data_IF_718764060466
#
_entry.id   IF_718764060466
#
_cell.length_a   1.000
_cell.length_b   1.000
_cell.length_c   1.000
_cell.angle_alpha   90.00
_cell.angle_beta   90.00
_cell.angle_gamma   90.00
#
_symmetry.space_group_name_H-M   'P 1'
#
loop_
_entity.id
_entity.type
_entity.pdbx_description
1 polymer ?
#
# COMPACT_ATOMS: atom_id res chain seq x y z
N UNK A 1 -86.94 26.73 -19.32
CA UNK A 1 -87.13 25.84 -18.95
C UNK A 1 -85.57 25.90 -18.34
N UNK A 2 -85.23 25.33 -17.70
CA UNK A 2 -83.12 24.65 -16.66
C UNK A 2 -83.63 24.67 -15.38
N UNK A 3 -83.61 23.17 -15.13
CA UNK A 3 -83.45 23.18 -13.53
C UNK A 3 -82.00 22.84 -13.11
N UNK A 4 -82.11 23.20 -11.80
CA UNK A 4 -80.45 22.95 -11.42
C UNK A 4 -80.29 21.58 -10.89
N UNK A 5 -79.37 21.19 -10.53
CA UNK A 5 -79.03 19.55 -9.84
C UNK A 5 -77.79 20.00 -8.91
N UNK A 6 -78.28 19.06 -7.56
CA UNK A 6 -77.70 18.50 -6.68
C UNK A 6 -77.98 17.75 -6.24
N UNK A 7 -77.24 16.57 -4.72
CA UNK A 7 -75.96 16.48 -5.00
C UNK A 7 -76.43 14.34 -4.78
N UNK A 8 -75.67 13.71 -5.39
CA UNK A 8 -75.92 12.07 -5.16
C UNK A 8 -74.96 11.32 -4.28
N UNK A 9 -75.28 11.47 -2.77
CA UNK A 9 -74.30 10.09 -1.87
C UNK A 9 -73.98 8.79 -2.50
N UNK A 10 -73.23 8.17 -2.49
CA UNK A 10 -72.99 6.75 -2.43
C UNK A 10 -72.85 6.10 -1.37
N UNK A 11 -74.12 5.37 -0.78
CA UNK A 11 -73.69 4.28 -0.13
C UNK A 11 -73.37 2.72 0.01
N UNK A 12 -72.43 1.99 0.68
CA UNK A 12 -71.79 1.13 0.57
C UNK A 12 -72.62 -0.62 0.29
N UNK A 13 -72.37 -1.20 -0.51
CA UNK A 13 -73.27 -2.28 -0.20
C UNK A 13 -72.22 -3.67 0.55
N UNK A 14 -72.94 -4.49 0.94
CA UNK A 14 -73.14 -5.72 1.80
C UNK A 14 -72.50 -7.10 1.15
N UNK A 15 -71.95 -8.23 1.71
CA UNK A 15 -70.66 -9.32 1.20
C UNK A 15 -72.59 -9.98 0.66
N UNK A 16 -72.19 -10.87 -0.52
CA UNK A 16 -71.68 -12.31 -0.49
C UNK A 16 -71.88 -12.62 -2.35
N UNK A 17 -71.50 -13.58 -2.84
CA UNK A 17 -71.41 -14.49 -4.21
C UNK A 17 -70.25 -14.03 -5.38
N UNK A 18 -69.70 -15.13 -5.61
CA UNK A 18 -68.56 -14.89 -7.01
C UNK A 18 -68.90 -15.12 -8.33
N UNK A 19 -68.36 -13.96 -9.23
CA UNK A 19 -68.46 -15.03 -10.67
C UNK A 19 -67.14 -13.55 -11.12
N UNK A 20 -66.15 -14.68 -12.15
CA UNK A 20 -64.98 -13.84 -12.20
C UNK A 20 -65.48 -12.95 -13.48
N UNK A 21 -64.65 -11.60 -13.33
CA UNK A 21 -63.72 -11.16 -14.19
C UNK A 21 -62.83 -9.69 -13.23
N UNK A 22 -61.78 -9.98 -12.86
CA UNK A 22 -60.45 -8.96 -12.07
C UNK A 22 -60.51 -7.64 -12.23
N UNK A 23 -61.58 -7.33 -11.88
CA UNK A 23 -61.49 -5.70 -11.84
C UNK A 23 -60.99 -5.41 -10.34
N UNK A 24 -59.52 -4.73 -10.55
CA UNK A 24 -59.12 -4.71 -9.24
C UNK A 24 -59.97 -3.23 -8.71
N UNK A 25 -60.94 -3.74 -7.72
CA UNK A 25 -61.52 -2.89 -7.01
C UNK A 25 -61.02 -1.95 -5.69
N UNK A 26 -60.40 -0.95 -6.01
CA UNK A 26 -59.40 0.20 -4.98
C UNK A 26 -60.52 0.47 -3.94
N UNK A 27 -61.12 -0.68 -3.14
CA UNK A 27 -61.57 -0.08 -1.87
C UNK A 27 -60.74 1.15 -1.08
N UNK A 28 -60.34 2.35 -1.16
CA UNK A 28 -60.78 2.72 -0.28
C UNK A 28 -61.29 2.08 0.98
N UNK A 29 -59.99 1.72 2.00
CA UNK A 29 -60.28 1.27 3.47
C UNK A 29 -60.91 2.81 3.94
N UNK A 30 -62.18 2.14 5.00
CA UNK A 30 -62.85 3.20 5.70
C UNK A 30 -62.09 3.77 6.59
N UNK A 31 -62.03 5.28 6.83
CA UNK A 31 -61.42 5.65 7.70
C UNK A 31 -62.13 5.75 8.78
N UNK A 32 -61.47 5.29 10.10
CA UNK A 32 -62.02 4.73 11.63
C UNK A 32 -63.18 6.63 11.72
N UNK A 33 -63.87 6.22 12.58
CA UNK A 33 -64.71 7.73 13.07
C UNK A 33 -63.64 8.57 13.90
N UNK A 34 -62.85 8.61 14.68
CA UNK A 34 -62.31 9.06 15.57
C UNK A 34 -61.07 9.57 14.85
N UNK A 35 -60.50 9.46 14.03
CA UNK A 35 -59.84 10.04 12.87
C UNK A 35 -60.25 11.06 12.04
N UNK A 36 -61.43 11.06 11.32
CA UNK A 36 -62.65 11.66 10.92
C UNK A 36 -63.34 12.87 11.75
N UNK A 37 -63.32 12.90 12.66
CA UNK A 37 -63.79 13.70 13.26
C UNK A 37 -62.85 15.01 14.17
N UNK A 38 -61.42 14.65 14.16
CA UNK A 38 -59.74 15.57 13.66
C UNK A 38 -59.56 16.44 12.75
N UNK A 39 -60.12 15.73 11.64
CA UNK A 39 -59.83 17.19 10.47
C UNK A 39 -60.56 16.63 9.80
N UNK A 40 -61.30 18.42 9.31
CA UNK A 40 -62.06 18.97 8.18
C UNK A 40 -61.95 18.51 6.64
N UNK A 41 -61.72 17.33 6.78
CA UNK A 41 -61.70 16.71 5.00
C UNK A 41 -62.53 16.38 4.46
N UNK A 42 -63.08 17.59 3.42
CA UNK A 42 -64.21 17.11 2.30
C UNK A 42 -63.71 15.81 1.70
N UNK A 43 -65.04 15.49 0.94
CA UNK A 43 -64.83 13.83 0.66
C UNK A 43 -63.58 13.93 -1.09
N UNK A 44 -63.38 12.86 -0.97
CA UNK A 44 -62.16 12.27 -1.80
C UNK A 44 -62.32 12.91 -3.03
N UNK A 45 -61.70 13.64 -3.80
CA UNK A 45 -62.07 13.95 -5.60
C UNK A 45 -61.78 13.07 -6.27
N UNK A 46 -62.75 12.26 -6.88
CA UNK A 46 -62.59 11.24 -7.84
C UNK A 46 -62.64 11.15 -9.20
N UNK A 47 -61.76 11.08 -10.29
CA UNK A 47 -61.49 11.52 -11.07
C UNK A 47 -61.36 10.19 -12.30
N UNK A 48 -62.18 9.89 -13.49
CA UNK A 48 -62.31 8.76 -14.05
C UNK A 48 -62.30 7.32 -13.35
N UNK A 49 -63.44 7.18 -12.50
CA UNK A 49 -63.61 5.97 -11.73
C UNK A 49 -62.88 5.52 -10.92
N UNK A 50 -61.69 6.34 -10.82
CA UNK A 50 -60.59 6.17 -9.35
C UNK A 50 -60.92 7.39 -8.50
N UNK A 51 -61.03 7.21 -7.00
CA UNK A 51 -61.15 8.03 -5.93
C UNK A 51 -59.93 8.61 -5.27
N UNK A 52 -59.44 9.18 -4.97
CA UNK A 52 -58.04 9.53 -4.89
C UNK A 52 -58.27 9.99 -3.30
N UNK A 53 -57.91 8.73 -2.39
CA UNK A 53 -57.78 9.10 -0.65
C UNK A 53 -56.88 10.35 -0.28
N UNK A 54 -56.94 11.05 0.72
CA UNK A 54 -55.73 11.83 1.12
C UNK A 54 -54.82 10.94 1.59
N UNK A 55 -53.51 11.51 1.75
CA UNK A 55 -52.24 10.40 1.74
C UNK A 55 -52.65 10.48 3.32
N UNK A 56 -52.66 9.11 3.86
CA UNK A 56 -52.82 8.46 5.19
C UNK A 56 -51.25 8.79 5.33
N UNK A 57 -51.29 9.51 6.42
CA UNK A 57 -49.87 9.56 7.26
C UNK A 57 -49.43 8.42 8.30
N UNK A 58 -49.26 7.42 7.35
CA UNK A 58 -48.42 6.62 8.11
C UNK A 58 -46.80 6.89 7.97
N UNK A 59 -45.73 6.47 8.68
CA UNK A 59 -44.26 6.48 8.55
C UNK A 59 -43.99 5.25 7.91
N UNK A 60 -44.10 5.49 6.31
CA UNK A 60 -43.67 4.41 5.51
C UNK A 60 -42.02 5.11 5.25
N UNK A 61 -41.56 3.12 5.80
CA UNK A 61 -39.93 2.78 5.99
C UNK A 61 -39.96 2.93 4.42
N UNK A 62 -39.46 3.84 3.68
CA UNK A 62 -39.47 4.13 2.06
C UNK A 62 -37.85 4.09 2.30
N UNK A 63 -36.89 3.54 1.82
CA UNK A 63 -35.62 3.11 1.15
C UNK A 63 -34.76 4.42 0.36
N UNK A 64 -33.92 5.02 1.47
CA UNK A 64 -33.44 6.16 1.03
C UNK A 64 -33.62 5.95 -0.61
N UNK A 65 -33.33 7.01 -1.44
CA UNK A 65 -33.43 7.48 -2.92
C UNK A 65 -31.39 7.45 -3.47
N UNK A 66 -31.13 6.91 -1.95
CA UNK A 66 -29.34 6.08 -2.49
C UNK A 66 -28.97 6.12 -1.28
N UNK A 67 -27.91 4.91 -0.94
CA UNK A 67 -27.70 4.71 0.77
C UNK A 67 -26.81 5.69 1.32
N UNK A 68 -27.13 6.41 1.95
CA UNK A 68 -26.54 7.57 3.26
C UNK A 68 -27.66 8.61 3.51
N UNK A 69 -28.57 8.30 2.36
CA UNK A 69 -29.80 9.52 2.53
C UNK A 69 -30.71 9.81 4.07
N UNK A 70 -30.68 10.01 4.85
CA UNK A 70 -31.15 10.13 6.05
C UNK A 70 -32.20 11.02 6.68
N UNK A 71 -32.82 11.88 5.41
CA UNK A 71 -33.70 12.87 5.32
C UNK A 71 -34.20 12.71 4.01
N UNK A 72 -35.24 12.61 4.17
CA UNK A 72 -35.68 13.44 2.92
C UNK A 72 -37.26 14.46 3.69
N UNK A 73 -37.26 15.29 3.08
CA UNK A 73 -38.42 16.75 3.28
C UNK A 73 -39.69 16.10 3.14
N UNK A 74 -40.14 16.26 4.36
CA UNK A 74 -42.00 15.86 4.06
C UNK A 74 -42.29 16.92 2.83
N UNK A 75 -42.63 15.77 1.88
CA UNK A 75 -43.26 16.29 0.87
C UNK A 75 -45.06 17.22 1.03
N UNK A 76 -44.42 18.71 0.32
CA UNK A 76 -45.55 19.43 0.35
C UNK A 76 -45.73 19.94 -0.90
N UNK A 77 -47.22 20.02 -0.87
CA UNK A 77 -48.40 20.63 -2.19
C UNK A 77 -48.54 22.00 -2.39
N UNK A 78 -48.17 22.93 -1.37
CA UNK A 78 -47.86 24.49 -1.69
C UNK A 78 -46.86 25.06 -2.09
N UNK A 79 -46.61 25.19 -3.26
CA UNK A 79 -45.56 25.76 -3.97
C UNK A 79 -44.45 26.60 -3.19
N UNK A 80 -45.60 27.43 -2.42
CA UNK A 80 -44.83 28.71 -1.50
C UNK A 80 -43.50 28.15 -0.34
N UNK A 81 -44.30 26.63 0.07
CA UNK A 81 -43.26 25.94 0.91
C UNK A 81 -42.31 25.41 0.32
N UNK A 82 -41.71 25.61 -0.79
CA UNK A 82 -40.72 25.48 -1.51
C UNK A 82 -39.53 25.35 -0.82
N UNK A 83 -38.69 23.62 -0.22
CA UNK A 83 -37.88 23.59 0.58
C UNK A 83 -36.37 22.97 -0.38
N UNK A 84 -35.12 23.19 -0.19
CA UNK A 84 -34.21 22.17 -0.41
C UNK A 84 -33.01 21.87 0.37
N UNK A 85 -32.80 19.96 0.07
CA UNK A 85 -31.71 19.40 0.76
C UNK A 85 -30.53 19.62 -0.15
N UNK A 86 -29.35 19.52 0.49
CA UNK A 86 -28.13 19.56 -0.42
C UNK A 86 -27.35 18.33 0.72
N UNK A 87 -26.38 16.84 -0.61
CA UNK A 87 -25.83 16.27 0.91
C UNK A 87 -25.04 15.59 -0.77
N UNK A 88 -24.29 14.73 -0.24
CA UNK A 88 -22.93 14.61 -1.26
C UNK A 88 -23.21 12.41 -0.91
N UNK A 89 -22.79 12.06 -2.18
CA UNK A 89 -22.60 10.66 -1.51
C UNK A 89 -20.93 9.83 -1.83
N UNK A 90 -20.59 9.64 -1.72
CA UNK A 90 -21.12 8.58 -0.25
C UNK A 90 -20.96 9.78 0.60
N UNK A 91 -20.31 10.47 1.20
CA UNK A 91 -20.24 11.64 2.19
C UNK A 91 -19.40 13.29 1.79
N UNK A 92 -19.49 14.50 2.31
CA UNK A 92 -19.16 15.30 1.69
C UNK A 92 -17.51 15.62 2.11
N UNK A 93 -17.20 14.59 2.16
CA UNK A 93 -15.31 14.47 2.16
C UNK A 93 -14.83 13.20 1.35
N UNK A 94 -14.23 13.39 0.47
CA UNK A 94 -13.90 11.92 -0.43
C UNK A 94 -12.42 11.91 -1.07
N UNK A 95 -11.86 10.92 -1.35
CA UNK A 95 -10.56 10.78 -1.66
C UNK A 95 -10.46 10.90 -3.04
N UNK A 96 -9.46 11.45 -3.45
CA UNK A 96 -9.11 12.08 -4.69
C UNK A 96 -9.14 10.55 -5.38
N UNK A 97 -9.84 10.41 -7.31
CA UNK A 97 -9.71 9.84 -7.36
C UNK A 97 -10.84 8.89 -7.48
N UNK A 98 -12.02 9.25 -6.62
CA UNK A 98 -13.06 8.27 -6.35
C UNK A 98 -13.97 9.07 -7.00
N UNK A 99 -15.26 8.40 -7.09
CA UNK A 99 -16.63 8.48 -7.76
C UNK A 99 -17.30 9.56 -6.71
N UNK A 100 -17.39 10.91 -6.75
CA UNK A 100 -18.81 11.65 -5.93
C UNK A 100 -20.40 11.92 -6.70
N UNK A 101 -21.31 11.92 -5.87
CA UNK A 101 -22.41 12.03 -6.32
C UNK A 101 -23.24 13.32 -5.29
N UNK A 102 -23.15 14.58 -5.55
CA UNK A 102 -23.81 15.75 -4.77
C UNK A 102 -25.04 15.84 -5.31
N UNK A 103 -25.87 15.98 -4.55
CA UNK A 103 -27.74 15.57 -4.50
C UNK A 103 -28.40 17.14 -4.17
N UNK A 104 -29.01 17.30 -4.94
CA UNK A 104 -30.09 18.87 -4.60
C UNK A 104 -31.58 18.11 -4.75
N UNK A 105 -31.98 17.89 -3.79
CA UNK A 105 -33.15 17.69 -3.22
C UNK A 105 -34.22 18.70 -2.51
N UNK A 106 -35.69 18.55 -3.11
CA UNK A 106 -36.53 19.57 -3.15
C UNK A 106 -37.65 18.55 -2.10
N UNK A 107 -38.76 19.75 -1.64
CA UNK A 107 -40.18 18.84 -0.91
C UNK A 107 -41.05 18.78 -1.71
N UNK A 108 -41.19 19.37 -3.10
CA UNK A 108 -42.17 19.35 -3.59
C UNK A 108 -42.11 18.50 -4.96
N UNK A 109 -43.13 18.21 -6.22
CA UNK A 109 -43.41 17.27 -7.29
C UNK A 109 -42.99 18.74 -8.27
N UNK A 110 -41.78 18.44 -9.11
CA UNK A 110 -40.79 19.29 -9.86
C UNK A 110 -41.89 19.33 -11.22
N UNK A 111 -42.90 18.79 -11.30
CA UNK A 111 -43.76 18.85 -12.86
C UNK A 111 -44.12 19.52 -12.39
N UNK A 112 -44.23 20.49 -13.97
CA UNK A 112 -44.68 22.16 -13.99
C UNK A 112 -44.23 23.02 -12.98
N UNK A 113 -43.46 22.65 -12.26
CA UNK A 113 -43.23 23.93 -11.10
C UNK A 113 -41.51 24.14 -11.42
N UNK A 114 -40.52 23.37 -11.17
CA UNK A 114 -39.67 23.63 -11.57
C UNK A 114 -39.15 23.02 -13.31
N UNK A 115 -38.10 23.72 -13.88
CA UNK A 115 -37.73 23.14 -14.92
C UNK A 115 -37.13 22.23 -15.03
N UNK A 116 -36.43 21.50 -16.26
CA UNK A 116 -35.41 20.27 -16.62
C UNK A 116 -34.34 20.80 -15.46
N UNK A 117 -34.02 22.24 -16.45
CA UNK A 117 -32.54 23.17 -15.99
C UNK A 117 -32.81 23.96 -14.88
N UNK A 118 -33.95 23.82 -14.64
CA UNK A 118 -34.27 24.65 -13.25
C UNK A 118 -33.12 24.23 -12.19
N UNK A 119 -32.60 23.55 -11.88
CA UNK A 119 -31.69 23.62 -10.67
C UNK A 119 -29.97 23.21 -11.42
N UNK A 120 -29.09 24.48 -10.69
CA UNK A 120 -27.78 24.45 -11.07
C UNK A 120 -27.21 24.55 -9.78
N UNK A 121 -25.62 24.17 -10.35
CA UNK A 121 -24.28 23.70 -9.22
C UNK A 121 -23.35 24.99 -9.51
N UNK A 122 -23.64 25.53 -7.86
CA UNK A 122 -22.30 27.05 -8.42
C UNK A 122 -20.89 26.48 -6.83
N UNK A 123 -19.58 26.25 -7.75
CA UNK A 123 -18.92 25.60 -6.71
C UNK A 123 -18.11 27.19 -7.02
N UNK A 124 -17.64 27.40 -5.56
CA UNK A 124 -16.80 28.61 -5.35
C UNK A 124 -17.89 29.91 -5.53
N UNK A 125 -18.43 30.07 -5.51
CA UNK A 125 -19.64 31.04 -6.23
C UNK A 125 -19.53 31.24 -7.63
N UNK A 126 -18.56 30.66 -8.35
CA UNK A 126 -18.06 31.42 -9.46
C UNK A 126 -17.88 30.31 -11.14
N UNK A 127 -18.10 28.88 -10.42
CA UNK A 127 -17.96 27.95 -11.31
C UNK A 127 -19.25 27.26 -11.34
N UNK A 128 -20.02 27.41 -12.63
CA UNK A 128 -21.55 26.70 -13.15
C UNK A 128 -21.24 25.89 -13.65
N UNK A 129 -22.02 24.76 -12.57
CA UNK A 129 -21.72 23.30 -13.28
C UNK A 129 -23.10 22.74 -13.40
N UNK A 130 -23.85 22.03 -14.36
CA UNK A 130 -25.20 21.76 -15.06
C UNK A 130 -25.29 20.19 -14.15
N UNK A 131 -26.31 19.79 -13.61
CA UNK A 131 -26.95 18.35 -13.33
C UNK A 131 -26.40 17.05 -14.88
N UNK A 132 -25.72 16.07 -14.08
CA UNK A 132 -25.92 15.01 -14.95
C UNK A 132 -26.87 14.02 -14.66
N UNK A 133 -27.63 14.05 -13.99
CA UNK A 133 -28.61 13.63 -13.67
C UNK A 133 -30.16 14.32 -13.24
N UNK A 134 -31.15 14.36 -13.96
CA UNK A 134 -32.56 15.37 -13.48
C UNK A 134 -33.55 14.03 -12.80
N UNK A 135 -34.36 14.44 -12.61
CA UNK A 135 -35.11 13.88 -11.55
C UNK A 135 -37.02 13.17 -13.33
N UNK A 136 -36.31 14.37 -14.31
CA UNK A 136 -37.33 13.41 -15.54
C UNK A 136 -36.90 12.64 -16.34
N UNK A 137 -35.54 12.44 -16.24
CA UNK A 137 -34.96 10.97 -16.85
C UNK A 137 -35.92 9.82 -16.38
N UNK A 138 -36.20 9.44 -14.80
CA UNK A 138 -37.25 8.69 -14.21
C UNK A 138 -38.53 8.66 -14.73
N UNK A 139 -39.30 9.82 -14.78
CA UNK A 139 -40.90 10.04 -14.92
C UNK A 139 -41.45 9.39 -16.27
N UNK A 140 -40.23 9.09 -16.95
CA UNK A 140 -40.51 8.48 -18.45
C UNK A 140 -40.60 6.56 -18.32
N UNK A 141 -40.07 6.01 -17.30
CA UNK A 141 -40.35 4.55 -17.21
C UNK A 141 -40.93 3.31 -16.71
N UNK A 142 -41.92 3.98 -15.62
CA UNK A 142 -42.86 3.27 -14.80
C UNK A 142 -43.47 3.72 -14.12
N UNK A 143 -44.57 3.35 -14.05
CA UNK A 143 -46.17 2.73 -13.87
C UNK A 143 -46.41 3.13 -12.25
N UNK A 144 -44.88 2.88 -11.32
CA UNK A 144 -44.74 3.29 -9.89
C UNK A 144 -44.65 4.33 -9.02
N UNK A 145 -44.12 5.51 -10.29
CA UNK A 145 -43.95 7.00 -10.35
C UNK A 145 -45.22 7.65 -9.63
N UNK A 146 -46.38 7.07 -9.75
CA UNK A 146 -47.20 7.69 -8.75
C UNK A 146 -47.20 8.00 -7.62
N UNK A 147 -46.46 7.21 -6.76
CA UNK A 147 -46.26 6.96 -5.39
C UNK A 147 -45.19 7.64 -4.80
N UNK A 148 -44.17 7.51 -5.48
CA UNK A 148 -42.82 8.41 -4.88
C UNK A 148 -42.58 9.15 -6.43
N UNK A 149 -42.76 10.50 -6.25
CA UNK A 149 -42.22 11.49 -7.57
C UNK A 149 -40.36 11.94 -7.10
N UNK A 150 -39.47 11.72 -8.42
CA UNK A 150 -38.00 12.10 -8.13
C UNK A 150 -38.14 13.22 -7.84
N UNK A 151 -37.57 14.05 -7.07
CA UNK A 151 -37.56 15.14 -6.50
C UNK A 151 -35.90 15.90 -6.09
N UNK A 152 -34.73 14.99 -6.95
CA UNK A 152 -33.56 15.02 -6.42
C UNK A 152 -32.78 15.28 -8.13
N UNK A 153 -32.08 16.06 -8.16
CA UNK A 153 -31.09 16.85 -9.47
C UNK A 153 -29.04 16.09 -8.64
N UNK A 154 -28.54 15.50 -9.50
CA UNK A 154 -27.23 14.25 -9.27
C UNK A 154 -26.60 15.41 -10.41
N UNK A 155 -25.26 15.59 -9.30
CA UNK A 155 -24.34 16.51 -10.23
C UNK A 155 -22.95 14.65 -9.78
N UNK A 156 -22.78 14.23 -10.97
CA UNK A 156 -21.60 13.29 -10.60
C UNK A 156 -20.07 13.60 -11.44
N UNK A 157 -19.32 13.76 -10.13
CA UNK A 157 -17.96 14.16 -10.65
C UNK A 157 -16.91 12.78 -10.56
N UNK A 158 -16.61 12.49 -11.66
CA UNK A 158 -15.94 11.58 -11.74
C UNK A 158 -14.45 11.46 -11.36
N UNK A 159 -13.76 10.53 -10.76
CA UNK A 159 -11.85 10.81 -10.93
C UNK A 159 -11.98 12.05 -10.18
N UNK A 160 -12.45 12.28 -9.00
CA UNK A 160 -12.54 13.14 -8.21
C UNK A 160 -10.58 14.38 -7.99
N UNK A 161 -10.51 15.54 -8.25
CA UNK A 161 -9.46 16.18 -8.17
C UNK A 161 -9.25 17.35 -6.97
N UNK A 162 -7.89 17.51 -6.32
CA UNK A 162 -8.09 18.31 -5.48
C UNK A 162 -9.08 19.89 -5.61
N UNK A 163 -9.36 20.32 -7.68
CA UNK A 163 -9.49 21.39 -7.72
C UNK A 163 -11.26 21.41 -8.04
N UNK A 164 -11.52 20.23 -7.40
CA UNK A 164 -13.43 19.94 -7.06
C UNK A 164 -13.65 20.37 -5.72
N UNK A 165 -12.30 20.37 -4.50
CA UNK A 165 -12.75 20.89 -3.36
C UNK A 165 -13.24 22.13 -3.00
N UNK A 166 -14.30 22.79 -2.28
CA UNK A 166 -14.99 24.05 -2.21
C UNK A 166 -15.99 23.62 -2.24
N UNK A 167 -16.66 25.22 -1.73
CA UNK A 167 -17.81 25.12 -1.42
C UNK A 167 -18.93 25.39 -2.43
N UNK A 168 -19.84 24.55 -2.17
CA UNK A 168 -21.02 24.11 -3.57
C UNK A 168 -22.49 24.62 -2.65
N UNK A 169 -22.81 24.92 -3.94
CA UNK A 169 -24.53 26.04 -3.60
C UNK A 169 -25.37 25.06 -4.96
N UNK A 170 -26.22 24.85 -4.14
CA UNK A 170 -27.40 24.24 -5.09
C UNK A 170 -28.38 25.27 -5.24
N UNK A 171 -28.85 25.75 -6.33
CA UNK A 171 -29.70 26.77 -6.79
C UNK A 171 -31.17 26.04 -6.95
N UNK A 172 -32.53 25.89 -7.02
CA UNK A 172 -33.54 25.57 -7.31
C UNK A 172 -34.19 26.88 -7.71
N UNK A 173 -34.32 27.15 -9.43
CA UNK A 173 -35.48 27.94 -9.78
C UNK A 173 -36.72 27.72 -10.29
N UNK A 174 -37.89 28.15 -9.97
CA UNK A 174 -39.16 28.06 -10.20
C UNK A 174 -39.44 28.57 -11.47
N UNK A 175 -40.05 27.66 -12.73
CA UNK A 175 -40.51 28.32 -14.04
C UNK A 175 -41.22 29.34 -14.09
N UNK A 176 -41.82 30.04 -12.88
CA UNK A 176 -42.75 31.08 -12.36
C UNK A 176 -41.81 31.75 -11.83
N UNK A 177 -42.12 33.00 -12.14
CA UNK A 177 -41.28 34.29 -11.43
C UNK A 177 -42.05 34.48 -10.04
N UNK A 178 -43.29 34.43 -9.63
CA UNK A 178 -43.76 34.75 -8.84
C UNK A 178 -43.26 33.85 -7.91
N UNK A 179 -42.62 33.11 -7.51
CA UNK A 179 -42.23 31.55 -6.63
C UNK A 179 -41.05 31.98 -6.62
N UNK A 180 -40.63 32.07 -5.04
CA UNK A 180 -39.12 32.26 -4.93
C UNK A 180 -37.82 31.27 -5.39
N UNK A 181 -37.08 31.84 -5.71
CA UNK A 181 -35.70 31.58 -5.59
C UNK A 181 -35.28 30.64 -4.28
N UNK A 182 -35.08 29.32 -4.28
CA UNK A 182 -34.37 28.64 -2.91
C UNK A 182 -32.93 28.12 -3.45
N UNK A 183 -31.93 28.05 -2.18
CA UNK A 183 -30.77 27.97 -2.29
C UNK A 183 -30.03 27.16 -1.05
N UNK A 184 -29.19 26.09 -1.40
CA UNK A 184 -28.31 24.98 -0.04
C UNK A 184 -27.28 25.05 -0.54
N UNK A 185 -26.19 25.08 0.33
CA UNK A 185 -24.85 25.73 0.24
C UNK A 185 -23.81 24.25 1.53
N UNK A 186 -23.18 23.38 0.77
CA UNK A 186 -22.27 22.69 1.47
C UNK A 186 -21.19 22.82 1.27
N UNK A 187 -20.25 22.33 2.37
CA UNK A 187 -18.51 22.21 1.82
C UNK A 187 -18.50 20.54 1.36
N UNK A 188 -17.45 20.36 0.31
CA UNK A 188 -17.48 19.76 -0.31
C UNK A 188 -15.44 19.06 -0.26
N UNK A 189 -15.52 18.23 0.81
CA UNK A 189 -13.60 18.08 0.83
C UNK A 189 -13.09 16.91 0.17
N UNK A 190 -11.76 17.30 -0.87
CA UNK A 190 -11.55 15.97 -1.60
C UNK A 190 -9.96 16.03 -0.60
N UNK A 191 -9.96 15.21 0.09
CA UNK A 191 -8.71 14.58 0.80
C UNK A 191 -8.06 13.94 -0.17
N UNK A 192 -6.41 14.42 0.10
CA UNK A 192 -5.35 13.55 -0.63
C UNK A 192 -5.25 12.54 0.34
N UNK A 193 -5.30 11.13 -0.17
CA UNK A 193 -4.79 9.82 0.48
C UNK A 193 -3.68 9.77 1.26
N UNK A 194 -3.47 10.40 2.40
CA UNK A 194 -2.17 10.38 3.45
C UNK A 194 -1.47 9.15 3.64
N UNK A 195 -0.12 9.46 3.00
CA UNK A 195 0.96 8.65 2.38
C UNK A 195 2.18 8.70 3.57
N UNK A 196 2.87 7.47 3.62
CA UNK A 196 4.13 7.81 4.22
C UNK A 196 4.92 8.65 2.94
N UNK A 197 6.10 9.14 3.48
CA UNK A 197 7.16 10.08 2.76
C UNK A 197 8.68 9.80 3.15
N UNK A 198 9.77 9.90 2.54
CA UNK A 198 11.03 9.95 2.97
C UNK A 198 11.15 8.72 3.14
N UNK A 199 10.87 7.60 2.44
CA UNK A 199 11.16 6.05 3.16
C UNK A 199 12.63 6.22 2.82
N UNK A 200 13.22 5.62 3.83
CA UNK A 200 14.86 5.53 3.99
C UNK A 200 15.13 4.41 4.63
N UNK A 201 16.03 3.56 3.67
CA UNK A 201 16.38 2.17 4.08
C UNK A 201 18.43 2.39 4.22
N UNK A 202 18.65 1.92 5.59
CA UNK A 202 19.79 1.69 5.88
C UNK A 202 20.50 0.32 5.89
N UNK A 203 20.69 -0.16 4.71
CA UNK A 203 21.75 -1.60 5.06
C UNK A 203 22.38 -1.25 5.82
N UNK A 204 22.71 -2.68 6.77
CA UNK A 204 23.76 -3.16 7.41
C UNK A 204 23.88 -4.97 7.13
N UNK A 205 24.93 -5.36 7.80
CA UNK A 205 25.59 -6.95 7.13
C UNK A 205 24.61 -8.30 7.55
N UNK A 206 23.59 -8.02 8.60
CA UNK A 206 23.10 -9.03 8.84
C UNK A 206 21.57 -8.19 9.83
N UNK A 207 21.33 -6.90 8.79
CA UNK A 207 20.04 -5.87 9.52
C UNK A 207 19.71 -4.86 8.42
N UNK A 208 18.49 -4.75 8.17
CA UNK A 208 17.49 -3.52 7.68
C UNK A 208 17.49 -2.59 8.63
N UNK A 209 17.39 -0.82 8.68
CA UNK A 209 16.91 -0.26 9.13
C UNK A 209 15.93 0.73 8.70
N UNK A 210 14.67 0.81 9.00
CA UNK A 210 13.97 1.43 7.58
C UNK A 210 13.10 2.60 8.93
N UNK A 211 13.26 3.83 8.24
CA UNK A 211 12.70 4.82 8.51
C UNK A 211 11.75 5.67 7.46
N UNK A 212 10.52 6.46 7.78
CA UNK A 212 10.05 7.19 7.27
C UNK A 212 8.58 8.15 8.29
N UNK A 213 8.59 9.24 7.29
CA UNK A 213 7.86 10.09 7.94
C UNK A 213 5.96 10.29 7.31
N UNK A 214 5.16 10.28 8.69
CA UNK A 214 3.86 9.87 7.98
C UNK A 214 2.98 11.58 8.26
N UNK A 215 2.32 11.79 7.49
CA UNK A 215 1.58 13.13 6.79
C UNK A 215 0.56 13.31 8.03
N UNK A 216 0.87 14.41 8.70
CA UNK A 216 -0.55 14.75 10.04
C UNK A 216 -1.84 14.26 10.01
N UNK A 217 -2.02 13.79 11.03
CA UNK A 217 -3.77 12.85 10.61
C UNK A 217 -3.85 12.02 11.91
N UNK A 218 -5.25 11.23 11.43
CA UNK A 218 -5.33 9.80 12.39
C UNK A 218 -3.90 8.77 12.00
N UNK A 219 -3.85 7.79 12.98
CA UNK A 219 -2.73 6.70 12.63
C UNK A 219 -3.18 5.80 11.51
N UNK A 220 -2.04 5.73 10.31
CA UNK A 220 -2.12 4.57 9.48
C UNK A 220 -1.58 3.37 9.94
N UNK A 221 -2.46 2.38 9.19
CA UNK A 221 -2.17 1.16 9.61
C UNK A 221 -1.22 0.78 8.44
N UNK A 222 0.04 0.06 9.25
CA UNK A 222 1.50 0.07 8.10
C UNK A 222 1.57 -1.57 8.30
N UNK A 223 1.72 -2.26 7.33
CA UNK A 223 2.55 -3.71 7.26
C UNK A 223 3.29 -3.61 6.61
N UNK A 224 4.62 -4.30 6.91
CA UNK A 224 5.69 -4.69 6.10
C UNK A 224 6.16 -6.01 6.01
N UNK A 225 6.18 -6.61 4.59
CA UNK A 225 6.79 -8.19 4.08
C UNK A 225 8.24 -7.98 3.68
N UNK A 226 9.14 -8.86 4.02
CA UNK A 226 10.42 -9.23 3.37
C UNK A 226 10.59 -10.45 3.25
N UNK A 227 11.25 -10.07 1.81
CA UNK A 227 11.51 -11.23 1.09
C UNK A 227 12.85 -11.35 0.31
N UNK A 228 13.00 -12.52 0.25
CA UNK A 228 14.51 -13.02 -0.36
C UNK A 228 14.21 -12.75 -2.00
N UNK A 229 14.87 -11.66 -2.60
CA UNK A 229 14.98 -11.31 -3.86
C UNK A 229 14.98 -12.94 -4.89
N UNK A 230 15.93 -13.83 -4.59
CA UNK A 230 16.19 -14.52 -5.40
C UNK A 230 15.35 -16.13 -5.47
N UNK A 231 14.53 -16.01 -4.72
CA UNK A 231 13.47 -17.29 -4.38
C UNK A 231 11.95 -16.57 -4.12
N UNK A 232 11.84 -15.49 -3.62
CA UNK A 232 10.73 -14.70 -3.11
C UNK A 232 10.13 -15.21 -1.73
N UNK A 233 11.48 -16.18 -1.37
CA UNK A 233 10.89 -16.39 -0.03
C UNK A 233 11.02 -15.70 1.44
N UNK A 234 9.47 -15.40 1.95
CA UNK A 234 9.13 -14.71 3.10
C UNK A 234 9.90 -14.90 4.21
N UNK A 235 10.77 -13.72 4.13
CA UNK A 235 11.77 -13.93 5.68
C UNK A 235 11.08 -13.30 6.61
N UNK A 236 10.55 -12.25 6.67
CA UNK A 236 9.96 -11.79 7.85
C UNK A 236 8.24 -10.84 7.41
N UNK A 237 7.27 -11.05 8.06
CA UNK A 237 6.15 -10.08 8.20
C UNK A 237 6.16 -9.07 9.52
N UNK A 238 6.20 -7.81 9.64
CA UNK A 238 5.82 -7.07 10.57
C UNK A 238 3.96 -6.28 10.23
N UNK A 239 3.19 -6.60 11.28
CA UNK A 239 2.10 -6.03 11.20
C UNK A 239 2.11 -4.74 11.77
N UNK A 240 1.25 -3.66 11.45
CA UNK A 240 1.31 -2.39 12.45
C UNK A 240 2.19 -1.68 12.68
N UNK A 241 3.10 -1.64 12.08
CA UNK A 241 4.38 -1.17 11.99
C UNK A 241 4.29 0.57 12.45
N UNK A 242 5.90 1.31 13.92
CA UNK A 242 5.81 2.50 13.96
C UNK A 242 7.47 2.43 13.27
N UNK A 243 7.37 3.92 12.49
CA UNK A 243 8.58 4.40 12.49
C UNK A 243 9.70 4.74 13.19
N UNK A 244 11.07 3.89 13.60
CA UNK A 244 11.82 3.12 12.89
C UNK A 244 11.41 2.34 13.46
N UNK A 245 11.39 0.64 12.24
CA UNK A 245 11.53 -0.35 12.51
C UNK A 245 13.15 -1.09 11.83
N UNK A 246 13.20 -2.38 12.82
CA UNK A 246 14.47 -3.27 12.01
C UNK A 246 14.07 -4.88 11.62
N UNK A 247 14.91 -4.69 10.90
CA UNK A 247 14.76 -6.28 10.26
C UNK A 247 16.70 -6.67 10.71
N UNK A 248 16.37 -8.15 11.04
CA UNK A 248 17.66 -8.76 11.71
C UNK A 248 17.61 -10.01 11.12
N UNK A 249 18.66 -10.86 11.59
CA UNK A 249 19.35 -12.35 10.97
C UNK A 249 18.85 -11.94 9.80
N UNK A 250 19.68 -11.01 8.61
CA UNK A 250 19.36 -11.41 7.45
C UNK A 250 21.01 -11.88 7.07
N UNK A 251 21.22 -12.56 5.71
CA UNK A 251 22.12 -12.82 5.08
C UNK A 251 22.96 -11.70 4.47
N UNK A 252 24.66 -11.81 4.52
CA UNK A 252 25.20 -10.72 4.00
C UNK A 252 25.10 -10.39 2.61
N UNK A 253 25.31 -9.50 2.22
CA UNK A 253 25.47 -9.14 0.30
C UNK A 253 24.40 -9.64 -0.44
N UNK A 254 22.98 -9.83 0.21
CA UNK A 254 22.14 -10.32 -0.28
C UNK A 254 21.03 -9.29 -0.55
N UNK A 255 20.31 -9.52 -1.66
CA UNK A 255 19.41 -8.72 -2.42
C UNK A 255 17.68 -9.17 -1.62
N UNK A 256 17.26 -8.32 -1.31
CA UNK A 256 15.59 -8.17 -0.72
C UNK A 256 14.71 -7.43 -1.19
N UNK A 257 13.55 -7.72 -1.16
CA UNK A 257 12.39 -7.17 -1.94
C UNK A 257 12.17 -6.77 -0.04
N UNK A 258 11.59 -5.73 -0.35
CA UNK A 258 10.42 -4.83 0.91
C UNK A 258 9.14 -4.32 0.07
N UNK A 259 7.95 -5.49 0.91
CA UNK A 259 6.98 -4.59 0.00
C UNK A 259 6.19 -3.92 1.70
N UNK A 260 5.67 -2.79 1.52
CA UNK A 260 4.93 -1.74 2.37
C UNK A 260 3.62 -1.69 1.80
N UNK A 261 3.17 -2.40 2.81
CA UNK A 261 1.15 -1.98 2.41
C UNK A 261 0.98 -0.74 3.54
N UNK A 262 -0.03 0.32 2.74
CA UNK A 262 -0.48 1.04 3.63
C UNK A 262 -1.47 1.29 4.13
N UNK A 263 -2.35 1.03 5.27
CA UNK A 263 -4.17 1.11 4.80
C UNK A 263 -4.64 1.86 5.60
N UNK A 264 -4.99 3.35 4.91
CA UNK A 264 -6.24 4.21 6.07
C UNK A 264 -7.46 4.07 6.40
N UNK A 265 -8.30 3.82 7.17
CA UNK A 265 -9.35 2.74 7.71
C UNK A 265 -10.01 2.34 6.72
N UNK A 266 -11.28 2.50 5.79
CA UNK A 266 -11.72 1.55 4.54
C UNK A 266 -11.35 2.18 3.70
N UNK A 267 -10.16 2.43 3.22
CA UNK A 267 -9.65 2.77 1.78
C UNK A 267 -8.83 1.97 1.50
N UNK A 268 -8.76 1.93 -0.13
CA UNK A 268 -8.33 0.69 -0.24
C UNK A 268 -6.54 1.00 -0.24
N UNK A 269 -5.71 -0.06 -0.03
CA UNK A 269 -4.52 -0.30 0.68
C UNK A 269 -3.59 0.22 -0.65
N UNK A 270 -2.74 1.60 -0.66
CA UNK A 270 -1.82 1.43 -1.47
C UNK A 270 -0.12 0.63 -1.19
N UNK A 271 0.36 0.32 -2.03
CA UNK A 271 1.64 -0.54 -1.76
C UNK A 271 2.92 0.17 -2.43
N UNK A 272 4.12 0.00 -2.08
CA UNK A 272 5.55 0.53 -2.17
C UNK A 272 6.32 -1.05 -2.22
N UNK A 273 7.27 -0.74 -3.15
CA UNK A 273 7.89 -2.09 -2.94
C UNK A 273 9.40 -1.83 -3.43
N UNK A 274 9.99 -1.77 -3.19
CA UNK A 274 11.33 -1.47 -2.48
C UNK A 274 12.67 -2.61 -2.73
N UNK A 275 13.33 -2.50 -3.58
CA UNK A 275 14.92 -3.71 -3.43
C UNK A 275 15.58 -3.08 -2.61
N UNK A 276 16.32 -3.65 -1.60
CA UNK A 276 17.44 -3.45 -1.28
C UNK A 276 18.93 -4.75 -0.95
N UNK A 277 19.66 -4.28 -0.48
CA UNK A 277 20.75 -5.21 -0.39
C UNK A 277 21.79 -4.91 0.67
N UNK A 278 21.49 -6.15 1.44
CA UNK A 278 22.35 -6.48 2.41
C UNK A 278 24.41 -5.99 2.13
N UNK A 279 24.77 -5.00 3.20
CA UNK A 279 26.66 -4.99 2.76
C UNK A 279 26.84 -6.17 3.25
N UNK A 280 28.51 -6.22 2.16
CA UNK A 280 28.95 -7.82 2.73
C UNK A 280 29.60 -8.04 3.84
N UNK A 281 29.79 -8.80 4.61
CA UNK A 281 30.36 -9.19 5.89
C UNK A 281 31.81 -9.48 5.66
N UNK A 282 32.84 -9.40 6.40
CA UNK A 282 34.31 -9.70 6.01
C UNK A 282 34.09 -11.16 6.17
N UNK A 283 35.11 -11.79 5.27
CA UNK A 283 35.05 -13.25 5.32
C UNK A 283 35.37 -13.97 6.43
N UNK A 284 34.84 -15.38 6.71
CA UNK A 284 36.05 -15.95 8.00
C UNK A 284 37.04 -16.87 7.24
N UNK A 285 37.98 -17.04 8.41
CA UNK A 285 38.95 -17.65 8.02
C UNK A 285 39.15 -18.69 7.26
N UNK A 286 40.36 -18.58 6.29
CA UNK A 286 40.25 -19.59 5.38
C UNK A 286 40.49 -21.50 5.75
N UNK A 287 40.41 -22.21 5.55
CA UNK A 287 40.32 -23.48 6.03
C UNK A 287 41.67 -23.82 5.29
N UNK A 288 43.12 -24.03 6.25
CA UNK A 288 44.18 -24.83 5.87
C UNK A 288 43.99 -26.48 5.93
N UNK A 289 44.70 -27.02 4.98
CA UNK A 289 44.72 -28.52 4.67
C UNK A 289 45.71 -28.79 4.85
N UNK A 290 46.92 -28.39 4.61
CA UNK A 290 48.25 -29.13 5.15
C UNK A 290 49.33 -28.24 4.75
N UNK A 291 50.29 -28.72 5.32
CA UNK A 291 51.57 -27.52 5.04
C UNK A 291 53.01 -29.01 4.92
N UNK A 292 52.99 -29.06 3.70
CA UNK A 292 54.21 -30.34 3.51
C UNK A 292 55.92 -29.15 3.25
N UNK A 293 56.63 -30.21 3.19
CA UNK A 293 57.94 -29.87 2.58
C UNK A 293 58.13 -30.60 1.39
N UNK A 294 58.95 -29.87 0.48
CA UNK A 294 59.39 -30.71 -0.93
C UNK A 294 60.29 -30.25 -1.51
N UNK A 295 60.93 -31.28 -2.10
CA UNK A 295 62.55 -31.03 -2.94
C UNK A 295 62.29 -29.54 -3.94
N UNK A 296 63.04 -29.08 -4.58
CA UNK A 296 62.61 -28.05 -5.44
C UNK A 296 62.64 -28.46 -6.94
N UNK A 297 62.42 -28.48 -7.71
CA UNK A 297 62.17 -29.24 -9.37
C UNK A 297 63.28 -29.02 -10.43
N UNK A 298 64.30 -28.23 -9.97
CA UNK A 298 65.29 -27.26 -10.69
C UNK A 298 66.62 -28.27 -10.21
N UNK A 299 66.49 -28.74 -9.57
CA UNK A 299 67.91 -29.70 -9.03
C UNK A 299 68.66 -29.01 -8.14
N UNK A 300 68.62 -27.39 -7.34
CA UNK A 300 69.34 -27.03 -6.62
C UNK A 300 69.33 -27.64 -5.42
N UNK A 301 68.70 -28.90 -4.83
CA UNK A 301 68.95 -29.43 -3.63
C UNK A 301 68.20 -28.42 -2.57
N UNK A 302 67.56 -27.32 -3.46
CA UNK A 302 66.20 -26.47 -2.36
C UNK A 302 64.98 -27.41 -1.82
N UNK A 303 64.97 -26.54 -0.75
CA UNK A 303 63.46 -27.34 -0.20
C UNK A 303 62.86 -25.92 -0.09
N UNK A 304 60.97 -26.74 -0.88
CA UNK A 304 60.16 -25.58 -0.73
C UNK A 304 59.17 -25.97 0.43
N UNK A 305 57.76 -24.47 1.08
CA UNK A 305 57.08 -24.83 1.72
C UNK A 305 56.17 -25.04 0.64
N UNK A 306 55.16 -26.06 1.11
CA UNK A 306 53.95 -26.47 -0.36
C UNK A 306 52.77 -25.92 1.14
N UNK A 307 51.89 -24.71 0.59
CA UNK A 307 50.58 -24.75 2.20
C UNK A 307 49.63 -25.17 1.12
N UNK A 308 48.12 -25.62 1.08
CA UNK A 308 47.08 -25.95 1.29
C UNK A 308 46.22 -25.56 1.96
N UNK A 309 44.73 -24.94 1.02
CA UNK A 309 43.80 -24.54 1.73
C UNK A 309 42.69 -24.49 0.67
N UNK A 310 41.56 -24.87 1.44
CA UNK A 310 40.32 -24.44 1.18
C UNK A 310 39.49 -22.89 1.25
N UNK A 311 38.37 -22.30 0.38
CA UNK A 311 37.63 -21.36 0.71
C UNK A 311 36.89 -21.43 2.27
N UNK A 312 36.42 -20.96 3.25
CA UNK A 312 35.32 -21.19 4.49
C UNK A 312 34.21 -21.81 3.91
N UNK A 313 33.91 -22.90 4.85
CA UNK A 313 32.81 -23.19 4.79
C UNK A 313 31.27 -22.74 4.75
N UNK A 314 31.48 -21.59 5.37
CA UNK A 314 29.97 -20.60 4.99
C UNK A 314 29.93 -20.36 3.18
N UNK A 315 29.04 -20.59 2.29
CA UNK A 315 28.64 -20.25 1.57
C UNK A 315 28.67 -18.52 1.35
N UNK A 316 28.10 -17.63 2.34
CA UNK A 316 28.06 -16.56 2.30
C UNK A 316 29.10 -15.51 2.17
N UNK A 317 30.52 -16.27 3.11
CA UNK A 317 31.69 -15.60 2.50
C UNK A 317 32.31 -16.56 1.59
N UNK A 318 31.82 -17.73 1.10
CA UNK A 318 33.03 -18.30 -0.60
C UNK A 318 33.01 -17.33 -0.97
N UNK A 319 31.56 -16.89 -1.70
CA UNK A 319 30.87 -16.68 -3.11
C UNK A 319 32.01 -14.91 -3.34
N UNK A 320 32.01 -14.46 -2.25
CA UNK A 320 32.49 -13.58 -2.39
C UNK A 320 33.89 -13.08 -2.26
N UNK A 321 34.58 -13.62 -1.78
CA UNK A 321 36.11 -13.69 -1.83
C UNK A 321 36.53 -13.24 -2.73
N UNK A 322 37.96 -12.33 -3.10
CA UNK A 322 38.64 -11.80 -4.11
C UNK A 322 39.50 -12.33 -3.83
N UNK A 323 40.38 -11.74 -2.93
CA UNK A 323 41.78 -12.65 -2.83
C UNK A 323 42.56 -13.06 -1.78
N UNK A 324 43.21 -13.74 -1.94
CA UNK A 324 44.04 -14.46 -0.59
C UNK A 324 45.21 -13.92 -0.27
N UNK A 325 45.78 -13.79 0.68
CA UNK A 325 46.96 -12.86 1.14
C UNK A 325 47.37 -14.58 1.87
N UNK A 326 49.09 -14.56 1.52
CA UNK A 326 49.85 -15.64 1.95
C UNK A 326 51.17 -15.17 2.51
N UNK A 327 51.59 -15.37 4.12
CA UNK A 327 52.74 -15.07 4.69
C UNK A 327 53.25 -16.42 4.96
N UNK A 328 54.54 -16.65 4.50
CA UNK A 328 55.25 -17.32 5.22
C UNK A 328 56.47 -16.66 5.88
N UNK A 329 56.52 -16.97 7.04
CA UNK A 329 57.97 -16.27 7.85
C UNK A 329 58.74 -17.12 8.71
N UNK A 330 60.06 -17.78 8.85
CA UNK A 330 61.04 -18.50 9.04
C UNK A 330 61.63 -17.88 10.53
N UNK A 331 61.07 -18.12 11.43
CA UNK A 331 62.43 -17.68 12.90
C UNK A 331 63.04 -18.98 12.88
N UNK A 332 64.60 -18.03 13.36
CA UNK A 332 66.03 -18.79 13.85
C UNK A 332 65.79 -19.57 14.83
N UNK A 333 65.65 -20.88 14.93
CA UNK A 333 65.20 -22.04 16.02
C UNK A 333 66.94 -22.13 17.35
N UNK A 334 68.05 -21.53 16.31
CA UNK A 334 69.21 -21.61 17.56
C UNK A 334 70.11 -20.15 17.40
N UNK A 335 70.54 -19.17 17.52
CA UNK A 335 71.46 -18.35 17.27
C UNK A 335 73.00 -18.83 17.55
N UNK A 336 73.97 -18.92 16.89
CA UNK A 336 75.16 -19.27 17.71
C UNK A 336 75.98 -17.93 18.32
N UNK A 337 76.38 -18.30 19.85
CA UNK A 337 76.80 -16.60 20.53
C UNK A 337 77.99 -16.40 19.79
N UNK A 338 78.77 -16.86 19.09
CA UNK A 338 79.41 -16.04 17.76
C UNK A 338 78.72 -15.37 16.72
N UNK A 339 77.72 -15.33 16.60
CA UNK A 339 77.31 -14.68 15.39
C UNK A 339 77.01 -13.23 15.52
N UNK A 340 77.56 -12.02 14.83
CA UNK A 340 77.54 -10.72 15.32
C UNK A 340 76.49 -10.00 14.75
N UNK A 341 75.63 -10.75 14.06
CA UNK A 341 74.46 -10.64 12.98
C UNK A 341 73.06 -10.60 13.80
N UNK A 342 72.32 -9.34 13.79
CA UNK A 342 70.87 -10.15 14.18
C UNK A 342 70.19 -10.91 13.65
N UNK A 343 69.61 -11.90 14.33
CA UNK A 343 68.69 -13.08 13.99
C UNK A 343 67.72 -12.40 13.09
N UNK A 344 67.51 -12.03 11.69
CA UNK A 344 66.36 -11.27 10.81
C UNK A 344 65.63 -12.74 10.44
N UNK A 345 64.05 -12.15 10.47
CA UNK A 345 63.37 -13.28 9.58
C UNK A 345 63.49 -13.53 8.15
N UNK A 346 63.41 -14.73 8.05
CA UNK A 346 63.32 -15.23 6.88
C UNK A 346 62.04 -15.38 5.98
N UNK A 347 61.96 -14.59 4.93
CA UNK A 347 60.59 -14.38 4.02
C UNK A 347 60.75 -15.64 2.31
N UNK A 348 60.48 -16.53 1.81
CA UNK A 348 60.93 -16.96 0.85
C UNK A 348 59.82 -16.70 -0.21
N UNK A 349 60.67 -16.26 -1.35
CA UNK A 349 59.89 -16.71 -2.46
C UNK A 349 58.48 -17.08 -2.64
N UNK A 350 57.36 -16.13 -2.96
CA UNK A 350 56.70 -17.55 -3.85
C UNK A 350 56.67 -17.96 -5.34
N UNK A 351 56.62 -19.20 -5.61
CA UNK A 351 56.44 -19.52 -6.96
C UNK A 351 55.73 -19.44 -7.67
N UNK A 352 56.37 -19.19 -9.12
CA UNK A 352 54.69 -18.60 -10.10
C UNK A 352 53.72 -17.96 -9.56
N UNK A 353 52.33 -18.42 -9.64
CA UNK A 353 51.25 -17.05 -9.13
C UNK A 353 51.12 -16.84 -7.79
N UNK A 354 52.07 -17.64 -6.81
CA UNK A 354 52.33 -17.62 -5.66
C UNK A 354 53.05 -16.49 -4.86
N UNK A 355 52.42 -15.56 -3.80
CA UNK A 355 52.97 -14.46 -3.46
C UNK A 355 53.29 -14.22 -2.25
N UNK A 356 54.53 -13.82 -1.35
CA UNK A 356 54.72 -13.80 -0.28
C UNK A 356 54.15 -12.37 0.43
N UNK A 357 53.40 -12.70 0.67
CA UNK A 357 53.12 -10.90 1.42
C UNK A 357 52.74 -10.79 2.82
N UNK A 358 53.36 -9.40 3.47
CA UNK A 358 52.53 -8.98 4.77
C UNK A 358 51.31 -8.34 4.22
N UNK A 359 50.22 -8.52 5.89
CA UNK A 359 49.02 -7.87 5.62
C UNK A 359 48.95 -6.30 4.53
N UNK A 360 49.82 -5.79 4.33
CA UNK A 360 49.78 -4.20 3.82
C UNK A 360 50.09 -4.52 2.54
N UNK A 361 50.49 -5.09 1.73
CA UNK A 361 51.01 -4.30 0.59
C UNK A 361 51.15 -5.55 -0.98
N UNK A 362 50.25 -4.98 -1.97
CA UNK A 362 50.47 -5.85 -3.25
C UNK A 362 50.64 -6.60 -3.82
N UNK A 363 50.80 -7.99 -3.21
CA UNK A 363 51.19 -9.01 -3.03
C UNK A 363 50.10 -9.96 -3.00
N UNK A 364 48.96 -10.48 -3.98
CA UNK A 364 47.50 -11.39 -3.73
C UNK A 364 47.80 -12.55 -4.17
N UNK A 365 47.06 -13.38 -4.12
CA UNK A 365 46.66 -14.37 -5.09
C UNK A 365 45.19 -14.29 -5.46
N UNK A 366 45.09 -14.37 -6.13
CA UNK A 366 43.69 -14.29 -7.48
C UNK A 366 42.70 -15.18 -7.12
N UNK A 367 41.04 -15.37 -6.84
CA UNK A 367 40.60 -16.15 -5.82
C UNK A 367 39.86 -16.89 -7.77
N UNK A 368 39.64 -16.13 -8.75
CA UNK A 368 38.79 -16.63 -9.78
C UNK A 368 39.25 -17.87 -10.52
N UNK A 369 40.83 -18.18 -10.09
CA UNK A 369 41.23 -19.16 -10.98
C UNK A 369 41.06 -20.65 -10.24
N UNK A 370 40.61 -20.51 -9.00
CA UNK A 370 40.40 -21.91 -8.04
C UNK A 370 39.23 -22.04 -7.08
N UNK A 371 38.25 -22.26 -7.80
CA UNK A 371 36.73 -22.13 -6.82
C UNK A 371 36.81 -22.91 -5.52
N UNK A 372 37.65 -23.98 -5.08
CA UNK A 372 38.13 -25.14 -4.34
C UNK A 372 38.76 -25.19 -3.63
N UNK A 373 39.92 -25.29 -4.24
CA UNK A 373 41.50 -25.75 -3.34
C UNK A 373 42.23 -24.82 -3.95
N UNK A 374 43.31 -24.06 -3.08
CA UNK A 374 44.87 -23.71 -3.17
C UNK A 374 45.84 -24.19 -2.97
N UNK A 375 47.21 -24.40 -3.67
CA UNK A 375 48.45 -25.00 -3.25
C UNK A 375 48.84 -23.63 -3.77
N UNK A 376 50.01 -23.26 -2.70
CA UNK A 376 51.18 -22.47 -2.56
C UNK A 376 52.16 -23.15 -2.50
N UNK A 377 53.63 -22.80 -3.67
CA UNK A 377 54.68 -23.14 -2.94
C UNK A 377 55.73 -21.87 -2.77
N UNK A 378 56.35 -21.90 -1.67
CA UNK A 378 57.38 -21.17 -1.00
C UNK A 378 58.83 -21.38 -1.39
N UNK A 379 60.23 -21.09 -1.62
CA UNK A 379 61.15 -21.40 -1.40
C UNK A 379 62.31 -20.34 -2.35
N UNK A 380 63.59 -20.78 -2.17
CA UNK A 380 63.78 -21.65 -1.57
C UNK A 380 64.04 -21.69 0.24
N UNK A 381 63.76 -22.50 1.01
CA UNK A 381 64.24 -22.60 2.61
C UNK A 381 65.20 -22.36 2.87
N UNK A 382 66.18 -21.29 3.46
CA UNK A 382 66.99 -21.99 4.57
C UNK A 382 66.81 -22.28 6.04
N UNK A 383 67.92 -23.22 6.40
CA UNK A 383 68.35 -23.88 7.12
C UNK A 383 68.05 -23.43 8.54
N UNK A 384 68.09 -23.95 9.76
CA UNK A 384 67.64 -23.61 11.18
C UNK A 384 66.58 -22.52 11.94
N UNK A 385 65.23 -22.89 10.71
CA UNK A 385 64.35 -21.92 10.72
C UNK A 385 62.77 -22.81 10.84
N UNK A 386 62.16 -22.07 11.85
CA UNK A 386 60.93 -22.86 11.96
C UNK A 386 59.87 -21.70 11.00
N UNK A 387 59.35 -22.55 10.07
CA UNK A 387 58.55 -21.47 9.13
C UNK A 387 56.95 -21.83 9.77
N UNK A 388 56.34 -21.01 9.73
CA UNK A 388 54.91 -20.30 10.40
C UNK A 388 54.41 -19.90 8.47
N UNK A 389 53.39 -20.60 8.60
CA UNK A 389 52.61 -20.29 7.37
C UNK A 389 50.53 -19.31 8.02
N UNK A 390 50.57 -18.48 7.40
CA UNK A 390 49.59 -17.33 7.52
C UNK A 390 48.66 -17.31 6.24
N UNK A 391 47.48 -17.43 6.29
CA UNK A 391 46.77 -17.31 5.10
C UNK A 391 45.41 -16.52 5.76
N UNK A 392 45.07 -15.28 4.58
CA UNK A 392 43.73 -14.52 5.05
C UNK A 392 42.82 -14.21 3.49
N UNK A 393 41.69 -14.49 3.99
CA UNK A 393 40.84 -13.66 2.71
C UNK A 393 40.72 -12.86 2.55
N UNK A 394 40.26 -11.43 1.40
CA UNK A 394 39.36 -10.46 1.31
C UNK A 394 38.36 -10.63 0.51
N UNK A 395 37.43 -9.47 0.84
CA UNK A 395 36.39 -9.11 0.00
C UNK A 395 35.98 -7.59 -0.28
N UNK A 396 34.81 -6.88 -0.31
CA UNK A 396 34.33 -5.84 -0.35
C UNK A 396 34.51 -5.00 1.09
N UNK A 397 34.19 -5.81 2.45
CA UNK A 397 33.82 -5.68 3.45
C UNK A 397 35.05 -5.17 4.40
N UNK A 398 36.63 -6.42 3.74
CA UNK A 398 38.00 -6.23 4.35
C UNK A 398 38.51 -7.55 4.08
N UNK A 399 39.47 -7.78 5.40
CA UNK A 399 39.95 -8.99 5.68
C UNK A 399 39.87 -9.53 6.75
N UNK A 400 39.84 -10.92 6.14
CA UNK A 400 39.76 -11.96 7.54
C UNK A 400 40.02 -11.99 8.81
N UNK A 401 40.06 -12.37 9.62
CA UNK A 401 40.88 -13.17 10.60
C UNK A 401 41.94 -14.01 10.27
N UNK A 402 43.16 -14.09 10.40
CA UNK A 402 43.91 -14.99 10.36
C UNK A 402 44.40 -16.47 10.18
N UNK A 403 44.63 -17.50 8.89
CA UNK A 403 44.22 -18.70 9.66
C UNK A 403 45.77 -19.12 9.70
N UNK A 404 46.09 -19.87 10.96
CA UNK A 404 47.78 -20.08 11.00
C UNK A 404 47.57 -21.98 11.36
N UNK A 405 48.72 -22.31 10.79
CA UNK A 405 48.78 -23.78 11.50
C UNK A 405 50.28 -23.99 12.51
N UNK A 406 49.82 -25.10 13.46
CA UNK A 406 51.22 -25.16 13.84
C UNK A 406 52.03 -26.09 13.14
N UNK A 407 51.98 -26.98 12.69
CA UNK A 407 53.12 -27.85 11.77
C UNK A 407 53.79 -27.01 10.92
N UNK A 408 54.77 -26.50 11.07
CA UNK A 408 56.38 -25.49 10.41
C UNK A 408 56.52 -26.31 9.16
N UNK A 409 57.46 -25.75 8.43
CA UNK A 409 57.58 -26.37 7.23
C UNK A 409 58.87 -26.11 7.52
N UNK A 410 59.26 -27.03 8.45
CA UNK A 410 60.71 -27.83 9.12
C UNK A 410 62.03 -28.21 8.08
N UNK A 411 62.81 -27.30 7.56
CA UNK A 411 64.27 -28.09 7.09
C UNK A 411 65.02 -28.83 8.19
N UNK A 412 65.01 -30.17 8.02
CA UNK A 412 66.02 -30.66 9.39
C UNK A 412 67.29 -30.18 8.70
N UNK A 413 68.31 -29.82 9.77
CA UNK A 413 69.77 -29.97 9.70
C UNK A 413 70.14 -31.25 9.05
N UNK A 414 70.65 -31.01 8.19
CA UNK A 414 71.81 -32.20 7.75
C UNK A 414 72.93 -32.14 7.80
#
# INVERSE_FOLDING_TARGET
MELRHSPNNCLAPSSRTLFLFELVSINCESMGDSYMSKYDMRNPLCYHKRCICPPQFDPQFVLPPAPGFNARLPTKCDKRELRVVFAATPSNSVSIGSVAYLFCCINLDPRTFIPEDGVVFIQNDTIRREPTRTPYESFSREIDTYFSVPTCWGLGINNVQSSDSGTYKCIVQPGNARYRVVSATMEFDVKKLRTIRNITIVPDNTSLIITWEEDNGPALQIDMQLYKASSMQTIEIKKNVKSPIVFVQLSPATSYKLNVNVTEGQNEPFRIIELVQTTDERPYPPLLEGVGVMDAEDGSGGKLCEIKWRPPDSDASRDHIKRYYVQISGRIRYVSPESKEPPLDHYPQGVGLCANGEQNGRQYIDSDNLRTFFACKYGPLKPNRNYTATVWAENKAGLSTAASVNSQCRRFPS
#
